data_IF_867182650399
#
_entry.id   IF_867182650399
#
_cell.length_a   1.000
_cell.length_b   1.000
_cell.length_c   1.000
_cell.angle_alpha   90.00
_cell.angle_beta   90.00
_cell.angle_gamma   90.00
#
_symmetry.space_group_name_H-M   'P 1'
#
loop_
_entity.id
_entity.type
_entity.pdbx_description
1 polymer ?
#
# COMPACT_ATOMS: atom_id res chain seq x y z
N UNK A 1 40.89 -25.34 0.04
CA UNK A 1 39.47 -25.25 1.23
C UNK A 1 39.75 -24.09 2.26
N UNK A 2 38.62 -23.20 1.71
CA UNK A 2 36.92 -22.82 1.57
C UNK A 2 37.03 -21.48 0.92
N UNK A 3 36.25 -21.58 -0.67
CA UNK A 3 36.29 -20.08 -1.20
C UNK A 3 35.43 -18.89 -0.13
N UNK A 4 35.94 -17.80 0.02
CA UNK A 4 35.42 -16.57 0.65
C UNK A 4 34.21 -16.27 -0.29
N UNK A 5 33.23 -16.73 -0.46
CA UNK A 5 31.82 -16.23 -0.91
C UNK A 5 30.95 -15.78 0.27
N UNK A 6 30.68 -14.70 -0.09
CA UNK A 6 29.52 -14.03 0.84
C UNK A 6 30.32 -12.61 1.79
N UNK A 7 30.64 -11.87 0.89
CA UNK A 7 30.88 -10.28 1.57
C UNK A 7 29.46 -10.13 1.70
N UNK A 8 29.17 -9.52 2.89
CA UNK A 8 27.72 -9.20 3.23
C UNK A 8 27.90 -7.43 2.48
N UNK A 9 27.19 -7.34 1.56
CA UNK A 9 26.62 -6.23 1.31
C UNK A 9 25.95 -4.88 2.15
N UNK A 10 26.45 -3.27 1.62
CA UNK A 10 26.42 -2.43 2.74
C UNK A 10 24.71 -2.48 3.11
N UNK A 11 25.01 -1.86 4.36
CA UNK A 11 23.02 -2.06 4.93
C UNK A 11 22.53 -1.55 4.53
N UNK A 12 21.62 -2.39 3.49
CA UNK A 12 20.37 -1.61 3.02
C UNK A 12 19.68 -1.44 3.48
N UNK A 13 19.46 -0.02 3.30
CA UNK A 13 18.22 0.64 4.69
C UNK A 13 16.69 0.30 4.10
N UNK A 14 16.29 -0.86 5.06
CA UNK A 14 15.14 -1.65 4.64
C UNK A 14 14.15 -0.51 5.16
N UNK A 15 13.24 -0.51 4.46
CA UNK A 15 11.26 0.11 4.70
C UNK A 15 11.54 -0.27 5.82
N UNK A 16 10.98 0.47 6.99
CA UNK A 16 10.30 0.41 8.71
C UNK A 16 9.28 0.12 8.62
N UNK A 17 8.48 1.03 7.76
CA UNK A 17 6.92 1.52 7.81
C UNK A 17 5.93 1.24 6.64
N UNK A 18 5.26 0.24 6.65
CA UNK A 18 4.27 -0.40 5.48
C UNK A 18 3.38 -0.30 5.98
N UNK A 19 2.28 -0.35 4.97
CA UNK A 19 0.75 -0.19 4.77
C UNK A 19 0.62 -1.28 3.87
N UNK A 20 -0.65 -3.01 4.33
CA UNK A 20 -0.64 -3.77 3.55
C UNK A 20 -2.56 -3.00 3.32
N UNK A 21 -2.71 -3.59 2.37
CA UNK A 21 -4.40 -3.13 1.82
C UNK A 21 -4.94 -3.86 0.98
N UNK A 22 -5.97 -4.33 1.60
CA UNK A 22 -6.94 -5.42 -0.07
C UNK A 22 -8.56 -5.00 0.16
N UNK A 23 -8.82 -5.10 -1.13
CA UNK A 23 -10.16 -4.42 -2.06
C UNK A 23 -11.47 -5.61 -1.72
N UNK A 24 -12.30 -5.55 -1.03
CA UNK A 24 -13.51 -6.10 -1.68
C UNK A 24 -14.44 -5.32 -2.84
N UNK A 25 -14.89 -5.41 -3.78
CA UNK A 25 -15.72 -5.23 -4.88
C UNK A 25 -16.98 -5.66 -5.13
N UNK A 26 -17.21 -4.73 -5.52
CA UNK A 26 -18.64 -5.40 -6.73
C UNK A 26 -19.08 -5.04 -8.02
N UNK A 27 -19.33 -6.28 -8.64
CA UNK A 27 -19.47 -5.86 -10.18
C UNK A 27 -20.62 -5.54 -10.54
N UNK A 28 -20.27 -4.14 -11.65
CA UNK A 28 -21.34 -3.64 -12.43
C UNK A 28 -21.34 -4.04 -13.67
N UNK A 29 -22.45 -4.49 -14.20
CA UNK A 29 -22.21 -4.52 -15.80
C UNK A 29 -23.04 -2.81 -16.60
N UNK A 30 -21.56 -2.62 -17.61
CA UNK A 30 -21.68 -1.76 -18.11
C UNK A 30 -22.35 -2.22 -19.71
N UNK A 31 -22.13 -3.22 -19.98
CA UNK A 31 -22.66 -3.82 -21.29
C UNK A 31 -22.26 -5.11 -21.68
N UNK A 32 -22.52 -5.76 -22.50
CA UNK A 32 -22.93 -7.53 -22.44
C UNK A 32 -21.25 -7.86 -22.53
N UNK A 33 -20.22 -7.21 -22.67
CA UNK A 33 -18.81 -8.05 -22.79
C UNK A 33 -17.77 -6.94 -21.92
N UNK A 34 -18.50 -5.74 -20.82
CA UNK A 34 -17.73 -5.01 -20.10
C UNK A 34 -18.65 -5.11 -18.45
N UNK A 35 -17.72 -5.27 -17.76
CA UNK A 35 -18.41 -5.04 -16.60
C UNK A 35 -17.04 -3.96 -15.77
N UNK A 36 -17.50 -3.35 -14.47
CA UNK A 36 -16.88 -2.59 -14.26
C UNK A 36 -16.95 -3.36 -12.66
N UNK A 37 -15.91 -2.77 -11.87
CA UNK A 37 -15.88 -2.99 -10.48
C UNK A 37 -15.22 -1.82 -9.41
N UNK A 38 -16.24 -1.57 -8.25
CA UNK A 38 -16.45 -0.82 -7.52
C UNK A 38 -15.88 -1.22 -6.11
N UNK A 39 -15.30 -0.38 -5.66
CA UNK A 39 -15.14 -0.73 -3.99
C UNK A 39 -16.54 -0.68 -3.05
N UNK A 40 -16.30 -1.85 -2.78
CA UNK A 40 -17.62 -2.43 -1.63
C UNK A 40 -17.39 -1.96 -0.09
N UNK A 41 -16.01 -2.71 0.25
CA UNK A 41 -15.16 -2.20 1.57
C UNK A 41 -13.67 -2.52 0.99
N UNK A 42 -12.75 -2.05 1.62
CA UNK A 42 -11.24 -2.04 2.01
C UNK A 42 -10.60 -2.41 3.35
N UNK A 43 -9.68 -2.73 4.06
CA UNK A 43 -9.16 -3.16 4.67
C UNK A 43 -7.92 -2.91 4.39
N UNK A 44 -7.01 -1.49 5.28
CA UNK A 44 -5.75 -1.10 5.79
C UNK A 44 -5.43 -1.71 6.62
N UNK A 45 -3.92 -1.98 6.85
CA UNK A 45 -3.00 -2.34 8.04
C UNK A 45 -1.78 -1.59 8.04
N UNK A 46 -1.42 -0.74 8.84
CA UNK A 46 -0.08 0.16 9.15
C UNK A 46 0.87 -0.91 10.12
N UNK A 47 1.86 -1.11 9.33
CA UNK A 47 2.62 -2.24 10.22
C UNK A 47 4.37 -0.98 10.15
N UNK A 48 4.47 -1.07 11.33
CA UNK A 48 6.21 -0.82 11.62
C UNK A 48 6.59 -1.82 12.25
N UNK A 49 7.99 -1.57 11.42
CA UNK A 49 9.13 -2.34 12.28
C UNK A 49 10.20 -1.51 12.61
N UNK A 50 10.10 -1.98 13.93
CA UNK A 50 11.04 -1.85 14.99
C UNK A 50 12.11 -2.68 14.82
N UNK A 51 13.89 -2.86 14.70
CA UNK A 51 14.64 -3.72 14.29
C UNK A 51 14.99 -4.54 16.46
N UNK A 52 15.04 -6.15 15.56
CA UNK A 52 14.97 -7.22 16.79
C UNK A 52 13.60 -7.83 17.19
N UNK A 53 13.23 -7.80 15.81
CA UNK A 53 11.67 -8.18 15.28
C UNK A 53 10.22 -8.19 16.44
N UNK A 54 10.78 -6.54 16.79
CA UNK A 54 9.75 -6.34 18.03
C UNK A 54 8.79 -5.21 16.97
N UNK A 55 7.30 -5.56 17.10
CA UNK A 55 6.37 -4.67 16.42
C UNK A 55 6.18 -3.74 17.22
N UNK A 56 6.11 -2.40 16.82
CA UNK A 56 5.75 -1.26 17.28
C UNK A 56 3.98 -0.70 17.64
N UNK A 57 3.67 -0.85 15.86
CA UNK A 57 2.06 -0.97 15.96
C UNK A 57 1.43 -1.50 15.07
N UNK A 58 0.34 -1.98 14.75
CA UNK A 58 -0.81 -2.16 14.24
C UNK A 58 -1.74 -1.13 14.37
N UNK A 59 -2.00 -0.42 13.49
CA UNK A 59 -2.83 0.28 13.20
C UNK A 59 -4.14 -0.64 11.37
N UNK A 60 -5.27 -0.85 12.41
CA UNK A 60 -6.49 -1.38 11.36
C UNK A 60 -7.46 -0.23 11.04
N UNK A 61 -7.58 0.11 9.20
CA UNK A 61 -8.45 0.81 8.68
C UNK A 61 -9.53 0.31 7.99
N UNK A 62 -10.75 0.50 8.33
CA UNK A 62 -11.31 -0.16 7.16
C UNK A 62 -12.19 1.05 6.52
N UNK A 63 -12.34 1.19 5.03
CA UNK A 63 -12.36 2.25 3.94
C UNK A 63 -13.69 1.38 3.69
N UNK A 64 -14.45 2.57 2.89
CA UNK A 64 -15.30 2.54 1.88
C UNK A 64 -15.43 3.03 0.40
N UNK A 65 -14.67 4.08 0.30
CA UNK A 65 -14.49 5.46 -0.39
C UNK A 65 -12.44 5.03 -1.20
N UNK A 66 -12.51 5.26 -1.55
CA UNK A 66 -10.98 5.98 -2.48
C UNK A 66 -10.69 7.04 -1.64
N UNK A 67 -11.16 8.19 -1.30
CA UNK A 67 -10.61 9.04 -0.86
C UNK A 67 -10.42 8.82 0.81
N UNK A 68 -10.82 8.10 1.54
CA UNK A 68 -10.90 7.86 3.18
C UNK A 68 -9.14 6.75 2.89
N UNK A 69 -9.04 5.62 1.67
CA UNK A 69 -7.78 5.19 1.93
C UNK A 69 -6.81 5.79 1.71
N UNK A 70 -6.87 6.97 0.94
CA UNK A 70 -6.04 7.88 0.67
C UNK A 70 -5.52 8.73 1.70
N UNK A 71 -6.36 9.03 2.54
CA UNK A 71 -6.30 10.16 4.03
C UNK A 71 -5.41 9.56 4.81
N UNK A 72 -5.86 8.06 4.98
CA UNK A 72 -5.48 7.51 5.52
C UNK A 72 -3.53 7.21 5.16
N UNK A 73 -3.29 6.73 4.23
CA UNK A 73 -2.42 6.58 3.73
C UNK A 73 -1.34 7.86 3.99
N UNK A 74 -2.25 9.10 3.54
CA UNK A 74 -1.08 10.05 3.52
C UNK A 74 -0.96 10.63 5.13
N UNK A 75 -2.08 10.50 6.00
CA UNK A 75 -2.06 10.32 7.26
C UNK A 75 -0.48 9.66 7.92
N UNK A 76 0.08 8.88 7.43
CA UNK A 76 1.29 7.77 7.49
C UNK A 76 1.87 8.47 7.00
N UNK A 77 2.45 9.19 6.31
CA UNK A 77 3.15 9.78 5.30
C UNK A 77 4.17 10.36 6.44
N UNK A 78 4.62 9.90 7.15
CA UNK A 78 6.07 11.08 8.49
C UNK A 78 7.14 11.52 7.43
N UNK A 79 7.99 13.08 8.19
CA UNK A 79 8.68 12.84 7.65
C UNK A 79 10.06 12.48 7.93
N UNK A 80 10.63 12.21 6.92
CA UNK A 80 11.67 11.66 6.64
C UNK A 80 11.79 9.65 6.57
N UNK A 81 10.69 9.61 6.49
CA UNK A 81 10.90 7.96 6.18
C UNK A 81 9.92 7.69 5.10
N UNK A 82 10.42 6.51 4.37
CA UNK A 82 9.51 5.86 3.04
C UNK A 82 8.75 4.82 3.51
N UNK A 83 6.87 5.26 3.12
CA UNK A 83 6.27 4.61 3.50
C UNK A 83 5.79 3.82 2.66
N UNK A 84 5.65 2.33 2.47
CA UNK A 84 6.00 1.05 1.55
C UNK A 84 4.55 1.13 1.64
N UNK A 85 3.62 0.87 0.29
CA UNK A 85 2.23 -0.05 0.42
C UNK A 85 1.95 -0.90 -0.50
N UNK A 86 1.40 -1.69 0.15
CA UNK A 86 1.79 -3.73 -0.61
C UNK A 86 0.22 -3.56 -0.59
N UNK A 87 0.09 -4.39 -1.72
CA UNK A 87 -1.44 -5.01 -1.28
C UNK A 87 -1.19 -6.44 -2.71
N UNK A 88 -2.00 -7.18 -2.40
CA UNK A 88 -1.52 -9.15 -3.03
C UNK A 88 -1.86 -8.54 -4.56
N UNK A 89 -2.83 -7.87 -5.17
CA UNK A 89 -2.94 -7.55 -6.88
C UNK A 89 -3.08 -6.04 -7.14
N UNK A 90 -1.78 -5.36 -6.72
CA UNK A 90 -1.61 -3.91 -6.38
C UNK A 90 -2.30 -3.68 -7.49
N UNK A 91 -2.31 -3.69 -9.06
CA UNK A 91 -2.23 -3.45 -10.16
C UNK A 91 -3.93 -3.44 -10.45
N UNK A 92 -4.55 -4.48 -9.71
CA UNK A 92 -6.21 -3.90 -9.67
C UNK A 92 -6.72 -3.53 -8.40
N UNK A 93 -6.14 -3.39 -7.20
CA UNK A 93 -6.26 -2.73 -5.72
C UNK A 93 -6.16 -1.30 -6.37
N UNK A 94 -5.03 -1.01 -6.99
CA UNK A 94 -4.74 0.84 -7.83
C UNK A 94 -5.90 1.17 -8.23
N UNK A 95 -6.58 0.64 -9.20
CA UNK A 95 -8.07 0.94 -10.44
C UNK A 95 -8.40 0.93 -9.09
N UNK A 96 -8.99 0.27 -8.07
CA UNK A 96 -10.31 0.22 -7.14
C UNK A 96 -10.13 1.21 -6.31
N UNK A 97 -9.13 1.93 -5.97
CA UNK A 97 -9.00 3.16 -4.81
C UNK A 97 -8.87 3.82 -6.04
N UNK A 98 -8.44 3.90 -6.89
CA UNK A 98 -8.25 5.20 -8.05
C UNK A 98 -7.27 5.81 -7.65
N UNK A 99 -5.80 4.81 -7.95
CA UNK A 99 -4.70 5.37 -7.04
C UNK A 99 -4.51 6.53 -7.68
N UNK A 100 -3.70 6.38 -8.94
CA UNK A 100 -2.92 8.01 -9.80
C UNK A 100 -3.84 9.01 -9.69
N UNK A 101 -5.44 8.98 -10.12
CA UNK A 101 -6.37 9.87 -9.80
C UNK A 101 -5.60 11.14 -8.41
N UNK A 102 -6.08 9.87 -7.63
CA UNK A 102 -5.86 10.76 -6.05
C UNK A 102 -4.73 10.89 -5.57
N UNK A 103 -3.08 10.44 -6.24
CA UNK A 103 -2.21 11.00 -6.22
C UNK A 103 -2.03 12.31 -7.00
N UNK A 104 -2.36 12.56 -8.21
CA UNK A 104 -2.25 13.58 -8.99
C UNK A 104 -2.94 14.83 -8.47
N UNK A 105 -4.51 14.37 -7.93
CA UNK A 105 -5.54 15.20 -6.80
C UNK A 105 -4.29 15.67 -5.68
N UNK A 106 -3.56 14.93 -5.34
CA UNK A 106 -3.05 15.72 -3.73
C UNK A 106 -1.60 15.77 -4.14
N UNK A 107 -1.32 16.67 -5.15
CA UNK A 107 -0.07 17.11 -5.79
C UNK A 107 1.10 16.17 -5.81
N UNK A 108 0.90 14.56 -6.10
CA UNK A 108 2.40 13.58 -6.30
C UNK A 108 2.49 13.86 -7.81
N UNK A 109 3.53 13.49 -7.75
CA UNK A 109 4.29 13.69 -9.49
C UNK A 109 4.97 11.94 -9.62
N UNK A 110 3.77 11.50 -10.73
CA UNK A 110 3.98 9.69 -11.06
C UNK A 110 5.71 9.98 -12.17
N UNK A 111 6.86 8.82 -11.52
CA UNK A 111 8.13 9.21 -11.88
C UNK A 111 8.05 7.97 -12.57
#
# INVERSE_FOLDING_TARGET
>A
TIPSFLQLLKPIHYPHHFVFFDTETLPFKIDKSTQEHKLRLGVALEWIYEGNFKKKVEQWFNFKTPDEFWAFIISKNYKKERLVVIAHNLQYDMRIVNGFEQLKKRGYRLG
#
